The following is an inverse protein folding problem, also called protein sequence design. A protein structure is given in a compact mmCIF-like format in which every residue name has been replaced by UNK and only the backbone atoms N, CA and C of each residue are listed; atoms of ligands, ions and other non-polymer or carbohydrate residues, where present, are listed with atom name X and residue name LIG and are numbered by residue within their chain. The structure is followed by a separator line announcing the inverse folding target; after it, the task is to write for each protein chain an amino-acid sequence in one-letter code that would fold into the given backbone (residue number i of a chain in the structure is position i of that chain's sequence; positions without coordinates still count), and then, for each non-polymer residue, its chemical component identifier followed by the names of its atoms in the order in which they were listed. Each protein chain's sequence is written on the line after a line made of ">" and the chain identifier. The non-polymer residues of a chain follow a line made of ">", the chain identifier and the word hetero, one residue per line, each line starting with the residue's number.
data_IF_229557531353
#
_entry.id   IF_229557531353
#
_cell.length_a   1.000
_cell.length_b   1.000
_cell.length_c   1.000
_cell.angle_alpha   90.00
_cell.angle_beta   90.00
_cell.angle_gamma   90.00
#
_symmetry.space_group_name_H-M   'P 1'
#
loop_
_entity.id
_entity.type
_entity.pdbx_description
1 polymer ?
#
# COMPACT_ATOMS: atom_id res chain seq x y z
N UNK A 1 -85.86 11.76 4.77
CA UNK A 1 -84.72 10.95 5.65
C UNK A 1 -84.08 10.47 4.24
N UNK A 2 -83.12 11.25 4.20
CA UNK A 2 -81.71 10.39 3.49
C UNK A 2 -80.37 10.60 4.20
N UNK A 3 -79.77 9.57 4.65
CA UNK A 3 -78.34 9.55 5.32
C UNK A 3 -77.33 9.95 3.95
N UNK A 4 -76.45 10.69 4.09
CA UNK A 4 -74.75 10.45 3.32
C UNK A 4 -74.16 9.23 4.00
N UNK A 5 -73.71 8.48 2.83
CA UNK A 5 -72.66 7.88 2.50
C UNK A 5 -71.34 8.38 2.98
N UNK A 6 -70.57 8.24 3.74
CA UNK A 6 -69.11 8.77 3.64
C UNK A 6 -67.57 8.24 3.12
N UNK A 7 -67.50 8.40 2.02
CA UNK A 7 -66.00 7.31 1.36
C UNK A 7 -65.26 7.95 2.27
N UNK A 8 -64.52 6.88 2.57
CA UNK A 8 -63.41 6.79 3.15
C UNK A 8 -62.44 6.27 2.17
N UNK A 9 -61.33 7.77 2.03
CA UNK A 9 -60.45 7.02 0.54
C UNK A 9 -58.79 6.86 1.17
N UNK A 10 -58.81 5.80 1.25
CA UNK A 10 -57.06 5.14 1.77
C UNK A 10 -56.33 5.88 1.02
N UNK A 11 -55.39 6.62 1.41
CA UNK A 11 -53.96 6.79 0.95
C UNK A 11 -53.22 5.77 1.25
N UNK A 12 -52.59 5.30 -0.39
CA UNK A 12 -51.62 4.21 -0.43
C UNK A 12 -50.37 5.04 -0.60
N UNK A 13 -49.90 5.45 0.61
CA UNK A 13 -48.67 5.73 0.40
C UNK A 13 -47.27 4.92 -0.25
N UNK A 14 -47.45 5.14 -1.58
CA UNK A 14 -45.95 4.36 -2.08
C UNK A 14 -44.33 4.35 -2.12
N UNK A 15 -44.04 4.21 -1.00
CA UNK A 15 -42.87 4.52 -0.66
C UNK A 15 -41.45 3.79 -1.51
N UNK A 16 -41.36 4.72 -2.55
CA UNK A 16 -40.60 3.78 -3.31
C UNK A 16 -39.19 4.26 -2.33
N UNK A 17 -38.80 2.46 -2.11
CA UNK A 17 -37.35 2.17 -1.58
C UNK A 17 -36.33 2.91 -2.29
N UNK A 18 -35.54 3.75 -2.60
CA UNK A 18 -34.23 4.16 -3.36
C UNK A 18 -33.34 2.88 -3.41
N UNK A 19 -32.56 2.30 -4.58
CA UNK A 19 -31.55 1.14 -4.27
C UNK A 19 -30.24 2.17 -3.51
N UNK A 20 -29.83 0.91 -2.59
CA UNK A 20 -29.18 1.41 -1.75
C UNK A 20 -27.73 1.21 -3.19
N UNK A 21 -27.47 2.61 -3.13
CA UNK A 21 -26.04 2.11 -4.22
C UNK A 21 -25.04 0.88 -2.62
N UNK A 22 -25.04 -0.15 -3.81
CA UNK A 22 -23.78 -0.70 -3.36
C UNK A 22 -22.74 -0.40 -3.39
N UNK A 23 -22.35 1.00 -1.93
CA UNK A 23 -20.71 1.21 -1.96
C UNK A 23 -20.02 -0.49 -2.11
N UNK A 24 -18.87 -0.15 -2.69
CA UNK A 24 -18.03 -1.27 -3.19
C UNK A 24 -17.82 -1.79 -2.23
N UNK A 25 -17.91 -3.31 -1.63
CA UNK A 25 -17.75 -3.80 -1.02
C UNK A 25 -16.40 -4.43 -0.35
N UNK A 26 -15.82 -3.73 -1.03
CA UNK A 26 -14.12 -3.21 -0.65
C UNK A 26 -14.16 -2.15 0.21
N UNK A 27 -14.75 -1.13 0.19
CA UNK A 27 -14.82 0.13 1.09
C UNK A 27 -15.88 -0.19 2.38
N UNK A 28 -16.46 -0.82 2.63
CA UNK A 28 -17.46 -1.18 3.86
C UNK A 28 -16.53 -2.65 4.62
N UNK A 29 -16.04 -3.26 3.92
CA UNK A 29 -15.61 -4.26 4.48
C UNK A 29 -14.10 -3.70 5.46
N UNK A 30 -13.14 -2.88 4.63
CA UNK A 30 -12.39 -2.35 5.35
C UNK A 30 -11.87 -1.33 6.52
N UNK A 31 -13.00 -0.22 6.19
CA UNK A 31 -13.72 0.88 7.11
C UNK A 31 -13.61 0.80 8.34
N UNK A 32 -14.57 -0.38 9.09
CA UNK A 32 -14.61 -0.61 10.24
C UNK A 32 -13.90 -1.31 11.27
N UNK A 33 -12.92 -1.61 10.68
CA UNK A 33 -11.58 -2.68 11.28
C UNK A 33 -10.65 -1.99 11.72
N UNK A 34 -10.52 -0.55 11.14
CA UNK A 34 -8.64 -0.11 11.22
C UNK A 34 -8.99 1.33 11.66
N UNK A 35 -10.09 2.14 11.83
CA UNK A 35 -10.47 3.34 12.98
C UNK A 35 -9.51 4.40 13.64
N UNK A 36 -9.62 2.99 14.63
CA UNK A 36 -8.20 3.25 15.80
C UNK A 36 -7.06 3.68 15.39
N UNK A 37 -6.66 3.03 14.66
CA UNK A 37 -4.95 3.51 14.23
C UNK A 37 -4.89 4.72 13.81
N UNK A 38 -5.70 5.20 12.67
CA UNK A 38 -5.82 6.45 12.19
C UNK A 38 -6.40 7.69 13.62
N UNK A 39 -6.92 7.35 13.99
CA UNK A 39 -7.72 8.51 14.77
C UNK A 39 -6.52 8.17 16.19
N UNK A 40 -5.70 7.21 16.24
CA UNK A 40 -4.46 7.87 17.23
C UNK A 40 -3.49 8.57 16.14
N UNK A 41 -3.33 8.11 15.46
CA UNK A 41 -1.72 8.83 14.28
C UNK A 41 -2.68 10.46 14.40
N UNK A 42 -3.94 10.59 14.29
CA UNK A 42 -4.56 12.29 14.02
C UNK A 42 -4.23 12.83 15.25
N UNK A 43 -5.01 12.20 16.85
CA UNK A 43 -4.78 12.96 17.36
C UNK A 43 -3.31 13.12 18.04
N UNK A 44 -2.65 12.24 17.98
CA UNK A 44 -1.04 12.51 18.07
C UNK A 44 -0.03 13.42 17.54
N UNK A 45 -0.48 13.99 16.08
CA UNK A 45 0.26 14.72 15.16
C UNK A 45 0.67 15.49 15.66
N UNK A 46 1.81 16.10 15.76
CA UNK A 46 2.44 17.87 15.84
C UNK A 46 2.65 18.27 15.15
N UNK A 47 2.02 17.70 13.45
CA UNK A 47 2.00 18.75 12.48
C UNK A 47 1.78 17.27 11.14
N UNK A 48 1.02 18.09 10.17
CA UNK A 48 0.21 17.24 8.98
C UNK A 48 0.96 17.80 7.18
N UNK A 49 1.03 16.64 6.84
CA UNK A 49 1.60 16.93 5.42
C UNK A 49 1.42 16.25 4.37
N UNK A 50 0.10 16.58 3.39
CA UNK A 50 -0.80 15.67 2.88
C UNK A 50 -1.49 14.76 4.00
N UNK A 51 -1.35 13.77 3.48
CA UNK A 51 -1.40 12.15 4.09
C UNK A 51 -0.55 11.78 5.30
N UNK A 52 0.55 12.38 5.11
CA UNK A 52 1.58 12.35 6.58
C UNK A 52 1.15 13.27 7.69
N UNK A 53 1.57 12.25 8.85
CA UNK A 53 1.21 13.30 9.94
C UNK A 53 2.55 12.82 11.39
N UNK A 54 3.27 13.74 11.45
CA UNK A 54 4.23 13.48 12.50
C UNK A 54 4.29 13.30 13.67
N UNK A 55 4.59 12.41 13.96
CA UNK A 55 3.99 11.63 15.59
C UNK A 55 4.92 12.29 16.41
N UNK A 56 6.45 12.13 16.16
CA UNK A 56 7.28 12.58 16.93
C UNK A 56 8.87 13.08 15.83
N UNK A 57 9.89 13.12 16.62
CA UNK A 57 11.15 13.85 15.76
C UNK A 57 11.43 12.58 14.80
N UNK A 58 11.59 11.30 14.94
CA UNK A 58 11.94 10.13 13.96
C UNK A 58 10.61 9.61 13.83
N UNK A 59 9.45 9.53 13.80
CA UNK A 59 8.33 8.77 13.55
C UNK A 59 7.41 9.63 12.64
N UNK A 60 6.78 9.35 11.38
CA UNK A 60 5.75 10.00 10.40
C UNK A 60 4.61 8.43 10.40
N UNK A 61 3.75 8.64 10.79
CA UNK A 61 2.30 7.87 9.98
C UNK A 61 2.03 8.21 8.44
N UNK A 62 1.82 7.59 7.65
CA UNK A 62 0.85 7.54 6.40
C UNK A 62 -0.52 6.62 6.67
N UNK A 63 -1.79 7.95 6.70
CA UNK A 63 -3.20 7.43 7.00
C UNK A 63 -4.22 7.88 6.56
N UNK A 64 -3.76 8.02 4.92
CA UNK A 64 -4.94 8.44 4.36
C UNK A 64 -4.27 8.17 2.48
N UNK A 65 -4.98 8.47 1.55
CA UNK A 65 -4.61 8.52 -0.08
C UNK A 65 -3.41 9.21 0.10
N UNK A 66 -2.54 8.79 -1.13
CA UNK A 66 -1.41 9.56 -1.76
C UNK A 66 -2.04 10.04 -3.07
N UNK A 67 -1.83 11.22 -3.32
CA UNK A 67 -1.71 11.70 -4.86
C UNK A 67 -0.73 12.52 -5.63
N UNK A 68 -0.78 13.36 -6.13
CA UNK A 68 0.30 14.15 -7.20
C UNK A 68 1.27 15.13 -6.32
N UNK A 69 0.60 15.63 -5.36
CA UNK A 69 0.79 16.54 -4.35
C UNK A 69 1.95 15.85 -2.75
N UNK A 70 1.96 14.35 -3.02
CA UNK A 70 2.20 13.46 -2.40
C UNK A 70 3.57 13.66 -1.82
N UNK A 71 4.58 13.28 -2.98
CA UNK A 71 6.40 13.98 -3.15
C UNK A 71 6.43 15.04 -2.94
N UNK A 72 6.24 16.36 -3.02
CA UNK A 72 6.11 17.35 -2.68
C UNK A 72 5.77 17.56 -1.07
N UNK A 73 5.07 17.54 -0.60
CA UNK A 73 4.62 17.16 0.81
C UNK A 73 5.55 16.24 1.44
N UNK A 74 6.11 15.23 1.25
CA UNK A 74 6.70 14.41 1.84
C UNK A 74 8.96 15.24 1.91
N UNK A 75 8.67 15.39 1.09
CA UNK A 75 9.87 16.55 0.66
C UNK A 75 10.02 17.71 2.02
N UNK A 76 8.92 18.14 1.60
CA UNK A 76 8.60 19.39 2.75
C UNK A 76 8.82 19.30 4.25
N UNK A 77 8.39 17.89 4.44
CA UNK A 77 8.36 16.87 5.48
C UNK A 77 9.85 16.61 5.62
N UNK A 78 10.61 16.18 4.91
CA UNK A 78 11.83 15.72 5.56
C UNK A 78 12.52 16.64 5.64
N UNK A 79 12.65 17.96 4.94
CA UNK A 79 13.16 18.81 5.17
C UNK A 79 13.08 19.96 6.06
N UNK A 80 11.66 19.60 6.91
CA UNK A 80 11.17 20.13 8.67
C UNK A 80 11.59 19.43 9.84
N UNK A 81 11.62 18.41 9.42
CA UNK A 81 11.87 17.02 10.50
C UNK A 81 12.88 16.10 9.80
N UNK A 82 14.41 16.52 9.83
CA UNK A 82 15.20 15.73 8.85
C UNK A 82 15.80 14.85 10.19
N UNK A 83 15.18 14.38 11.30
CA UNK A 83 15.70 13.30 11.65
C UNK A 83 14.48 12.27 11.53
N UNK A 84 13.76 12.14 11.41
CA UNK A 84 12.72 11.41 10.56
C UNK A 84 13.50 10.17 10.19
N UNK A 85 13.02 8.92 10.71
CA UNK A 85 13.49 7.84 10.39
C UNK A 85 12.68 6.76 10.35
N UNK A 86 11.79 6.82 10.92
CA UNK A 86 10.54 5.53 10.54
C UNK A 86 9.31 5.97 9.92
N UNK A 87 8.56 5.11 8.93
CA UNK A 87 7.39 6.06 8.47
C UNK A 87 6.13 4.27 8.64
N UNK A 88 5.49 4.80 9.64
CA UNK A 88 4.23 4.23 9.94
C UNK A 88 3.41 3.71 9.12
N UNK A 89 2.84 2.54 8.51
CA UNK A 89 1.61 3.03 7.82
C UNK A 89 0.26 2.25 8.81
N UNK A 90 -0.92 3.32 9.40
CA UNK A 90 -2.35 2.97 9.50
C UNK A 90 -3.31 2.30 8.64
N UNK A 91 -4.01 3.17 8.29
CA UNK A 91 -5.38 3.25 7.35
C UNK A 91 -4.87 4.10 5.90
N UNK A 92 -4.54 3.07 4.76
CA UNK A 92 -3.50 3.42 4.07
C UNK A 92 -4.71 3.08 2.61
N UNK A 93 -5.34 3.84 2.47
CA UNK A 93 -6.50 3.26 1.00
C UNK A 93 -5.86 3.11 -0.03
N UNK A 94 -4.92 3.94 -0.83
CA UNK A 94 -4.23 3.80 -1.66
C UNK A 94 -3.41 4.53 -2.61
N UNK A 95 -3.39 5.09 -3.57
CA UNK A 95 -3.24 6.00 -4.27
C UNK A 95 -4.15 6.47 -5.55
N UNK A 96 -4.08 7.84 -5.78
CA UNK A 96 -5.02 8.65 -6.97
C UNK A 96 -3.77 9.47 -8.24
N UNK A 97 -2.32 8.77 -7.84
CA UNK A 97 -1.99 8.68 -9.26
C UNK A 97 -0.73 7.87 -8.66
N UNK A 98 -0.66 7.15 -9.67
CA UNK A 98 0.24 5.94 -9.55
C UNK A 98 2.30 6.38 -9.76
N UNK A 99 2.32 7.43 -11.05
CA UNK A 99 3.11 7.69 -11.33
C UNK A 99 3.99 8.41 -10.29
N UNK A 100 3.42 9.47 -9.59
CA UNK A 100 3.62 10.23 -8.04
C UNK A 100 3.75 9.34 -6.97
N UNK A 101 3.01 8.54 -6.86
CA UNK A 101 3.10 6.94 -6.09
C UNK A 101 4.65 6.30 -6.09
N UNK A 102 4.62 6.05 -7.70
CA UNK A 102 5.98 5.28 -7.29
C UNK A 102 7.44 6.40 -7.16
N UNK A 103 7.05 7.44 -7.52
CA UNK A 103 7.77 8.44 -7.47
C UNK A 103 8.37 8.68 -5.56
N UNK A 104 6.80 9.06 -4.95
CA UNK A 104 7.38 8.74 -3.41
C UNK A 104 7.83 7.75 -3.35
N UNK A 105 7.62 6.54 -3.33
CA UNK A 105 8.33 5.11 -3.05
C UNK A 105 9.79 5.44 -3.54
N UNK A 106 10.79 5.80 -4.67
CA UNK A 106 11.80 6.00 -4.74
C UNK A 106 12.46 6.65 -3.44
N UNK A 107 11.68 8.37 -2.94
CA UNK A 107 12.16 9.27 -2.36
C UNK A 107 12.27 8.20 -0.89
N UNK A 108 10.98 7.55 -0.20
CA UNK A 108 10.90 7.39 1.18
C UNK A 108 12.17 5.84 0.71
N UNK A 109 12.91 5.16 0.07
CA UNK A 109 14.08 4.58 0.08
C UNK A 109 15.54 5.05 -0.40
N UNK A 110 15.57 6.25 -0.96
CA UNK A 110 16.44 7.37 -0.89
C UNK A 110 16.52 7.92 0.95
N UNK A 111 15.40 7.77 1.44
CA UNK A 111 15.76 8.57 2.60
C UNK A 111 16.23 7.68 3.72
N UNK A 112 16.08 6.42 3.28
CA UNK A 112 17.14 5.32 4.43
C UNK A 112 15.33 5.03 5.35
N UNK A 113 14.82 5.15 4.98
CA UNK A 113 13.64 4.79 6.08
C UNK A 113 13.18 3.70 6.25
N UNK A 114 12.84 3.27 7.63
CA UNK A 114 12.67 2.25 8.60
C UNK A 114 11.25 2.24 8.13
N UNK A 115 10.00 1.35 7.63
CA UNK A 115 8.90 0.94 7.40
C UNK A 115 8.12 0.21 8.26
N UNK A 116 7.27 0.93 9.37
CA UNK A 116 6.35 -0.07 10.03
C UNK A 116 5.04 -0.45 9.89
N UNK A 117 4.26 -1.72 9.84
CA UNK A 117 3.16 -1.93 9.76
C UNK A 117 2.26 -2.78 10.84
N UNK A 118 1.89 -1.76 11.61
CA UNK A 118 1.27 -2.26 13.25
C UNK A 118 0.17 -3.68 12.59
N UNK A 119 -0.38 -4.47 14.07
CA UNK A 119 -1.24 -4.81 14.28
C UNK A 119 -2.30 -3.68 13.97
N UNK A 120 -3.26 -4.05 13.44
CA UNK A 120 -4.70 -3.89 12.83
C UNK A 120 -4.15 -2.21 11.52
N UNK A 121 -3.29 -2.32 10.91
CA UNK A 121 -3.28 -1.98 9.81
C UNK A 121 -3.69 -2.18 8.51
N UNK A 122 -4.47 -1.92 7.83
CA UNK A 122 -4.79 -1.70 6.40
C UNK A 122 -4.19 -1.06 5.48
N UNK A 123 -3.38 -1.65 4.53
CA UNK A 123 -2.80 -1.23 3.81
C UNK A 123 -3.53 -1.40 2.30
N UNK A 124 -3.66 -0.60 1.54
CA UNK A 124 -4.48 -1.09 0.11
C UNK A 124 -3.86 -0.53 -1.05
N UNK A 125 -4.13 -1.16 -2.49
CA UNK A 125 -3.74 -0.56 -3.73
C UNK A 125 -2.02 -0.09 -3.71
N UNK A 126 -2.42 0.74 -4.19
CA UNK A 126 -0.46 2.00 -4.59
C UNK A 126 0.35 2.11 -3.05
N UNK A 127 -0.83 2.12 -2.43
CA UNK A 127 -0.12 1.97 -0.95
C UNK A 127 0.74 0.56 -0.33
N UNK A 128 0.51 -0.36 -1.12
CA UNK A 128 1.34 -1.82 -0.69
C UNK A 128 2.75 -1.18 -1.32
N UNK A 129 2.60 -0.49 -2.94
CA UNK A 129 3.85 -0.01 -3.31
C UNK A 129 4.97 0.00 -2.30
N UNK A 130 4.41 1.60 -2.12
CA UNK A 130 5.22 2.71 -0.65
C UNK A 130 6.09 1.70 0.34
N UNK A 131 5.06 0.75 1.27
CA UNK A 131 5.68 -0.34 1.90
C UNK A 131 7.07 -0.92 2.01
N UNK A 132 7.36 -1.52 0.54
CA UNK A 132 8.05 -2.19 -0.01
C UNK A 132 9.30 -1.13 0.05
N UNK A 133 9.15 0.37 -0.07
CA UNK A 133 10.23 1.18 0.11
C UNK A 133 11.24 1.30 1.22
N UNK A 134 10.65 0.29 2.58
CA UNK A 134 11.69 0.24 3.70
C UNK A 134 12.64 0.09 3.34
N UNK A 135 13.91 0.86 3.69
CA UNK A 135 15.30 0.19 3.89
C UNK A 135 15.26 -1.32 4.71
N UNK A 136 14.46 -1.02 5.74
CA UNK A 136 13.99 -2.18 7.11
C UNK A 136 12.66 -2.24 7.01
N UNK A 137 11.73 -3.41 7.14
CA UNK A 137 10.56 -3.70 7.41
C UNK A 137 9.86 -4.31 8.50
N UNK A 138 9.32 -3.83 8.97
CA UNK A 138 8.60 -4.48 10.27
C UNK A 138 7.37 -4.81 9.99
N UNK A 139 7.07 -5.56 9.86
CA UNK A 139 4.95 -5.86 9.19
C UNK A 139 4.48 -6.78 10.22
N UNK A 140 3.84 -6.55 10.78
CA UNK A 140 2.74 -7.33 12.24
C UNK A 140 1.91 -8.59 11.49
N UNK A 141 1.65 -9.51 12.56
CA UNK A 141 1.06 -10.50 11.59
C UNK A 141 -0.31 -10.21 11.36
N UNK A 142 -1.11 -9.16 12.41
CA UNK A 142 -2.19 -9.10 12.23
C UNK A 142 -2.49 -7.41 11.64
N UNK A 143 -1.63 -7.45 10.42
CA UNK A 143 -1.41 -6.57 9.34
C UNK A 143 -2.31 -6.77 8.20
N UNK A 144 -3.19 -5.91 7.71
CA UNK A 144 -4.04 -6.81 6.28
C UNK A 144 -3.21 -6.17 5.08
N UNK A 145 -2.95 -6.45 3.72
CA UNK A 145 -2.90 -5.82 3.04
C UNK A 145 -3.99 -6.07 1.87
N UNK A 146 -4.47 -5.05 0.72
CA UNK A 146 -5.15 -5.84 -0.12
C UNK A 146 -4.74 -5.24 -1.75
N UNK A 147 -4.64 -6.31 -2.92
CA UNK A 147 -4.09 -5.62 -4.05
C UNK A 147 -5.62 -6.04 -5.02
N UNK A 148 -5.21 -5.40 -6.00
CA UNK A 148 -5.64 -5.31 -7.50
C UNK A 148 -5.43 -4.95 -8.49
N UNK A 149 -5.84 -5.50 -9.54
CA UNK A 149 -4.89 -4.97 -11.27
C UNK A 149 -5.40 -3.45 -10.90
N UNK A 150 -4.59 -2.64 -11.94
CA UNK A 150 -4.13 -1.31 -11.43
C UNK A 150 -5.27 -0.91 -13.20
N UNK A 151 -5.50 0.42 -13.64
CA UNK A 151 -6.72 1.00 -14.60
C UNK A 151 -5.67 2.17 -14.68
N UNK A 152 -5.85 3.39 -15.59
CA UNK A 152 -5.51 4.27 -16.62
C UNK A 152 -6.56 5.24 -16.37
N UNK A 153 -6.47 6.63 -16.81
CA UNK A 153 -7.14 7.49 -17.02
C UNK A 153 -8.53 6.96 -18.19
N UNK A 154 -8.14 6.66 -18.93
CA UNK A 154 -9.09 5.69 -19.97
C UNK A 154 -9.74 4.26 -19.83
N UNK A 155 -9.42 3.82 -18.81
CA UNK A 155 -9.83 2.71 -17.75
C UNK A 155 -9.67 0.92 -18.07
N UNK A 156 -8.28 1.75 -19.26
CA UNK A 156 -7.07 0.23 -19.69
C UNK A 156 -7.02 -0.06 -18.39
N UNK A 157 -6.85 -1.98 -17.74
CA UNK A 157 -5.78 -2.23 -17.07
C UNK A 157 -5.02 -2.68 -17.98
N UNK A 158 -3.82 -3.78 -17.50
CA UNK A 158 -2.88 -4.62 -17.62
C UNK A 158 -3.07 -5.23 -18.70
N UNK A 159 -3.98 -5.95 -18.61
CA UNK A 159 -4.43 -7.09 -19.96
C UNK A 159 -4.71 -6.55 -21.32
N UNK A 160 -4.44 -5.06 -21.24
CA UNK A 160 -5.54 -3.86 -22.06
C UNK A 160 -4.07 -3.62 -23.16
N UNK A 161 -2.66 -3.96 -22.52
CA UNK A 161 -1.64 -3.42 -22.88
C UNK A 161 -0.69 -4.64 -22.97
N UNK A 162 0.61 -4.26 -24.38
CA UNK A 162 1.60 -5.60 -24.45
C UNK A 162 2.41 -5.69 -23.67
N UNK A 163 2.87 -7.21 -23.38
CA UNK A 163 3.91 -7.19 -21.94
C UNK A 163 4.85 -6.66 -22.40
N UNK A 164 5.53 -5.84 -23.16
CA UNK A 164 6.47 -4.75 -23.38
C UNK A 164 6.15 -3.35 -22.95
N UNK A 165 4.94 -3.03 -22.88
CA UNK A 165 4.63 -1.45 -23.04
C UNK A 165 5.15 -0.51 -21.13
N UNK A 166 5.51 0.15 -21.75
CA UNK A 166 5.58 1.04 -20.17
C UNK A 166 4.99 0.77 -19.51
N UNK A 167 3.69 0.87 -19.55
CA UNK A 167 3.06 0.62 -18.17
C UNK A 167 3.48 -0.78 -17.01
N UNK A 168 3.72 -1.84 -17.94
CA UNK A 168 4.49 -3.02 -17.05
C UNK A 168 5.86 -2.44 -16.56
N UNK A 169 6.15 -1.94 -17.08
CA UNK A 169 7.95 -1.69 -17.29
C UNK A 169 8.12 -0.85 -16.18
N UNK A 170 6.74 0.25 -16.10
CA UNK A 170 7.01 1.53 -14.73
C UNK A 170 7.36 0.67 -13.43
N UNK A 171 6.11 -0.06 -13.39
CA UNK A 171 6.03 -1.31 -11.77
C UNK A 171 6.95 -2.19 -11.94
N UNK A 172 7.19 -2.91 -12.86
CA UNK A 172 8.56 -3.59 -12.70
C UNK A 172 10.32 -3.18 -12.72
N UNK A 173 10.31 -2.14 -13.01
CA UNK A 173 11.64 -1.57 -12.92
C UNK A 173 11.70 -0.72 -11.25
N UNK A 174 10.05 -0.16 -10.66
CA UNK A 174 9.88 -0.06 -9.09
C UNK A 174 10.23 -1.22 -8.49
N UNK A 175 9.56 -1.87 -8.70
CA UNK A 175 9.79 -3.67 -7.64
C UNK A 175 11.48 -4.07 -7.58
N UNK A 176 11.93 -3.54 -8.45
CA UNK A 176 13.24 -4.04 -8.99
C UNK A 176 14.36 -2.77 -7.81
N UNK A 177 13.88 -1.55 -8.09
CA UNK A 177 14.24 -0.43 -7.51
C UNK A 177 14.51 -0.53 -6.10
N UNK A 178 13.00 -1.20 -5.49
CA UNK A 178 13.12 -1.58 -4.20
C UNK A 178 13.58 -3.05 -3.66
N UNK A 179 14.15 -3.88 -4.39
CA UNK A 179 15.65 -4.39 -4.27
C UNK A 179 15.11 -5.89 -4.58
N UNK A 180 13.68 -6.24 -5.40
CA UNK A 180 13.22 -7.78 -5.73
C UNK A 180 14.25 -7.97 -7.14
N UNK A 181 14.64 -9.28 -6.82
CA UNK A 181 15.34 -9.67 -8.22
C UNK A 181 13.84 -9.91 -9.39
N UNK A 182 14.46 -9.68 -10.75
CA UNK A 182 13.52 -9.53 -11.55
C UNK A 182 12.69 -10.70 -12.06
N UNK A 183 12.83 -11.88 -11.64
CA UNK A 183 11.65 -13.36 -11.14
C UNK A 183 10.61 -12.77 -10.23
N UNK A 184 11.27 -12.41 -9.17
CA UNK A 184 10.66 -11.63 -8.03
C UNK A 184 9.65 -10.24 -7.98
N UNK A 185 9.89 -9.67 -8.77
CA UNK A 185 9.43 -8.62 -9.69
C UNK A 185 7.85 -8.56 -10.38
N UNK A 186 8.50 -10.20 -11.50
CA UNK A 186 7.51 -10.07 -12.19
C UNK A 186 6.42 -11.27 -11.67
N UNK A 187 6.58 -11.54 -10.43
CA UNK A 187 6.04 -13.12 -9.80
C UNK A 187 4.71 -11.76 -9.14
N UNK A 188 5.64 -10.93 -8.11
CA UNK A 188 4.85 -10.15 -7.83
C UNK A 188 3.76 -9.31 -8.06
N UNK A 189 3.92 -8.67 -9.46
CA UNK A 189 3.48 -7.93 -10.12
C UNK A 189 2.38 -8.47 -11.28
N UNK A 190 2.59 -9.81 -11.34
CA UNK A 190 1.39 -10.87 -11.54
C UNK A 190 0.52 -10.87 -10.39
N UNK A 191 0.92 -11.53 -9.69
CA UNK A 191 0.25 -11.21 -7.78
C UNK A 191 -0.51 -10.02 -8.02
N UNK A 192 -0.41 -9.12 -7.83
CA UNK A 192 -1.28 -7.56 -7.57
C UNK A 192 -2.14 -7.86 -8.86
N UNK A 193 -1.96 -7.83 -9.65
CA UNK A 193 -3.12 -8.10 -10.89
C UNK A 193 -3.95 -9.38 -11.08
N UNK A 194 -4.01 -9.71 -10.30
CA UNK A 194 -4.19 -11.73 -10.19
C UNK A 194 -5.79 -11.38 -10.00
N UNK A 195 -6.48 -10.16 -9.86
CA UNK A 195 -7.92 -10.02 -10.14
C UNK A 195 -7.93 -8.36 -10.60
N UNK A 196 -9.23 -8.20 -10.72
CA UNK A 196 -9.19 -6.80 -11.13
C UNK A 196 -9.87 -5.77 -10.32
N UNK A 197 -9.51 -4.31 -10.76
CA UNK A 197 -9.60 -3.46 -10.40
C UNK A 197 -10.78 -3.04 -9.38
N UNK A 198 -11.71 -3.74 -9.40
CA UNK A 198 -13.32 -3.77 -9.01
C UNK A 198 -13.13 -4.57 -8.00
N UNK A 199 -11.97 -5.74 -8.32
CA UNK A 199 -11.91 -6.43 -6.88
C UNK A 199 -10.44 -6.45 -5.81
N UNK A 200 -10.78 -7.33 -5.00
CA UNK A 200 -9.13 -7.30 -3.95
C UNK A 200 -9.07 -8.42 -3.86
N UNK A 201 -7.62 -8.94 -3.55
CA UNK A 201 -6.88 -9.92 -3.43
C UNK A 201 -6.40 -9.47 -1.88
N UNK A 202 -6.92 -10.20 -0.94
CA UNK A 202 -6.39 -9.82 0.77
C UNK A 202 -5.36 -10.72 1.21
N UNK A 203 -4.51 -10.01 1.33
CA UNK A 203 -3.05 -10.68 2.27
C UNK A 203 -2.96 -9.82 3.68
N UNK A 204 -2.37 -11.57 4.46
CA UNK A 204 -1.55 -11.23 5.82
C UNK A 204 -0.65 -10.41 5.88
N UNK A 205 -0.55 -10.32 6.70
CA UNK A 205 1.10 -9.66 7.24
C UNK A 205 2.05 -10.45 7.03
N UNK A 206 1.88 -12.50 7.58
CA UNK A 206 2.73 -13.21 6.86
C UNK A 206 2.85 -13.62 5.84
N UNK A 207 2.00 -13.07 4.83
CA UNK A 207 2.01 -13.50 3.40
C UNK A 207 2.75 -12.39 2.71
N UNK A 208 2.70 -11.08 2.77
CA UNK A 208 3.11 -10.08 2.57
C UNK A 208 4.68 -10.20 3.06
N UNK A 209 5.03 -10.73 3.93
CA UNK A 209 6.45 -10.68 4.97
C UNK A 209 7.39 -11.67 3.33
N UNK A 210 6.45 -12.80 3.49
CA UNK A 210 7.03 -13.66 2.65
C UNK A 210 7.19 -13.04 1.14
N UNK A 211 6.43 -12.40 0.54
CA UNK A 211 7.17 -11.41 -0.57
C UNK A 211 8.34 -10.82 -0.42
N UNK A 212 9.00 -9.60 0.74
CA UNK A 212 9.68 -9.20 0.66
C UNK A 212 10.69 -10.05 1.44
N UNK A 213 10.60 -10.55 2.11
CA UNK A 213 11.88 -11.45 2.58
C UNK A 213 12.30 -12.23 1.57
N UNK A 214 11.31 -12.68 0.99
CA UNK A 214 12.44 -13.90 -0.52
C UNK A 214 13.14 -12.60 -1.36
N UNK A 215 13.57 -11.38 -1.12
CA UNK A 215 13.86 -10.61 -1.75
C UNK A 215 15.71 -10.26 -0.57
N UNK A 216 15.72 -10.59 0.20
CA UNK A 216 16.97 -10.52 1.48
C UNK A 216 17.25 -12.19 1.10
N UNK A 217 16.71 -12.83 1.13
CA UNK A 217 17.52 -14.13 0.78
C UNK A 217 17.98 -14.08 -0.69
N UNK A 218 17.62 -13.29 -1.23
CA UNK A 218 18.44 -13.21 -2.38
C UNK A 218 19.53 -12.90 -2.81
N UNK A 219 19.84 -12.14 -2.12
CA UNK A 219 21.54 -11.38 -1.40
C UNK A 219 22.34 -12.06 -1.99
N UNK A 220 23.56 -11.85 -2.60
CA UNK A 220 23.99 -12.79 -3.75
C UNK A 220 24.85 -12.88 -1.78
N UNK A 221 25.21 -14.57 -1.22
CA UNK A 221 25.99 -15.18 0.09
C UNK A 221 27.19 -14.90 -0.08
N UNK A 222 27.82 -14.04 0.04
CA UNK A 222 29.22 -13.54 -0.05
C UNK A 222 29.83 -15.43 -0.45
N UNK A 223 30.18 -15.83 -1.13
CA UNK A 223 30.71 -16.80 -1.24
C UNK A 223 32.16 -16.75 -0.22
N UNK A 224 32.05 -18.05 0.64
CA UNK A 224 33.05 -18.07 1.70
C UNK A 224 34.69 -17.75 1.23
N UNK A 225 35.22 -16.74 1.03
CA UNK A 225 36.55 -17.28 0.14
C UNK A 225 37.63 -18.12 0.73
N UNK A 226 37.26 -19.22 0.32
CA UNK A 226 38.33 -20.03 0.66
C UNK A 226 39.61 -19.94 1.09
N UNK A 227 40.41 -19.93 1.79
CA UNK A 227 41.72 -19.41 2.18
C UNK A 227 42.42 -20.88 1.62
N UNK A 228 42.98 -20.70 -0.15
CA UNK A 228 43.50 -21.74 -0.28
C UNK A 228 44.92 -21.93 1.15
N UNK A 229 45.17 -22.49 2.10
CA UNK A 229 46.32 -23.11 2.67
C UNK A 229 47.38 -23.38 2.00
N UNK A 230 48.40 -22.89 1.69
CA UNK A 230 49.27 -22.97 1.22
C UNK A 230 50.14 -24.25 1.76
N UNK A 231 49.79 -25.86 1.15
CA UNK A 231 50.32 -26.98 1.70
C UNK A 231 51.80 -26.93 1.03
N UNK A 232 52.68 -26.36 0.81
CA UNK A 232 54.12 -26.17 0.49
C UNK A 232 55.27 -25.62 1.56
N UNK A 233 55.10 -26.47 2.64
CA UNK A 233 55.92 -26.00 3.79
C UNK A 233 55.89 -27.35 4.56
N UNK A 234 56.29 -28.89 4.21
CA UNK A 234 56.49 -29.45 4.90
C UNK A 234 57.32 -30.44 4.23
N UNK A 235 58.61 -30.78 3.81
CA UNK A 235 59.50 -31.16 3.77
C UNK A 235 61.12 -30.78 4.23
N UNK A 236 61.67 -30.54 4.94
CA UNK A 236 62.68 -31.78 5.61
C UNK A 236 62.83 -31.91 7.11
#
# INVERSE_FOLDING_TARGET
>A
MTRPLTALAALIALTTALPAHAGNAFEVAGASRFVGGMEQAEARARAAYGPFRVLDESTVALVDVTDRASPAQFAALLRAFPNVRVLRFHDCPGTEDDVANLQLGRMIRAAHLAVEVPDGSSVRSGAVELVLAGERLAIADGAEFAVHGWIDEDGLGAQDYPADSPEHQRYLAYYRDMGMAAGQAQAFYAMTNSVPFEAARWLTGTEMRGWVQGAEAAAPQAEPMLAYLDLALVVH
#
